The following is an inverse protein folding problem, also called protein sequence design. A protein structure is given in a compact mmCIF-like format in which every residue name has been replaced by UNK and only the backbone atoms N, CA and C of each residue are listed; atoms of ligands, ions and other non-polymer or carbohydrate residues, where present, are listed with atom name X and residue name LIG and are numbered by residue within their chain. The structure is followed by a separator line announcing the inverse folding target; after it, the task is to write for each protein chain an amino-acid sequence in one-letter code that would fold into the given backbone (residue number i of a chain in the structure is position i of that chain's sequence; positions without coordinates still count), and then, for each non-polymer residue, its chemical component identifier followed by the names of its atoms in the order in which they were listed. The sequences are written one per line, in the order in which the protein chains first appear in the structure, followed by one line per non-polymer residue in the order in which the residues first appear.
data_IF_103139329509
#
_entry.id   IF_103139329509
#
_cell.length_a   1.000
_cell.length_b   1.000
_cell.length_c   1.000
_cell.angle_alpha   90.00
_cell.angle_beta   90.00
_cell.angle_gamma   90.00
#
_symmetry.space_group_name_H-M   'P 1'
#
loop_
_entity.id
_entity.type
_entity.pdbx_description
1 polymer ?
2 non-polymer ?
3 water ?
#
# COMPACT_ATOMS: atom_id res chain seq x y z
N UNK A 4 4.98 -23.85 -16.02
CA UNK A 4 3.50 -23.80 -16.16
C UNK A 4 2.85 -24.19 -14.83
N UNK A 5 3.63 -24.73 -13.89
CA UNK A 5 3.08 -25.14 -12.59
C UNK A 5 4.06 -24.75 -11.48
N UNK A 6 3.56 -24.60 -10.25
CA UNK A 6 4.40 -24.25 -9.07
C UNK A 6 4.04 -25.21 -7.95
N UNK A 7 5.05 -25.80 -7.31
CA UNK A 7 4.85 -26.69 -6.15
C UNK A 7 5.36 -25.96 -4.92
N UNK A 8 4.69 -26.12 -3.78
CA UNK A 8 5.19 -25.54 -2.51
C UNK A 8 4.63 -26.37 -1.38
N UNK A 9 5.54 -26.80 -0.48
CA UNK A 9 5.35 -27.70 0.69
C UNK A 9 4.44 -28.88 0.26
N UNK A 10 4.77 -29.47 -0.91
CA UNK A 10 4.07 -30.60 -1.51
C UNK A 10 3.19 -30.18 -2.69
N UNK A 11 2.30 -29.20 -2.46
CA UNK A 11 1.06 -28.98 -3.26
C UNK A 11 1.32 -28.21 -4.56
N UNK A 12 0.50 -28.55 -5.54
CA UNK A 12 0.65 -28.08 -6.96
C UNK A 12 -0.35 -26.96 -7.18
N UNK A 13 0.13 -25.92 -7.83
CA UNK A 13 -0.65 -24.74 -8.21
C UNK A 13 -0.38 -24.60 -9.69
N UNK A 14 -1.40 -24.33 -10.48
CA UNK A 14 -1.22 -24.02 -11.90
C UNK A 14 -1.25 -22.49 -12.06
N UNK A 15 -0.33 -21.97 -12.85
CA UNK A 15 -0.19 -20.54 -13.14
C UNK A 15 -1.28 -20.09 -14.11
N UNK A 16 -2.18 -19.20 -13.72
CA UNK A 16 -3.06 -18.52 -14.70
C UNK A 16 -2.29 -17.36 -15.35
N UNK A 17 -1.64 -16.48 -14.60
CA UNK A 17 -0.73 -15.50 -15.21
C UNK A 17 0.20 -14.86 -14.17
N UNK A 18 1.19 -14.14 -14.67
CA UNK A 18 2.08 -13.29 -13.85
C UNK A 18 1.40 -11.94 -13.65
N UNK A 19 1.49 -11.35 -12.47
CA UNK A 19 0.73 -10.11 -12.15
C UNK A 19 1.66 -9.02 -11.59
N UNK A 20 2.83 -9.44 -11.06
CA UNK A 20 3.86 -8.51 -10.57
C UNK A 20 5.25 -8.98 -10.84
N UNK A 21 6.20 -8.05 -10.73
CA UNK A 21 7.63 -8.20 -11.09
C UNK A 21 8.46 -7.19 -10.30
N UNK A 22 9.74 -7.54 -10.15
CA UNK A 22 10.79 -6.65 -9.66
C UNK A 22 11.99 -7.45 -9.24
N UNK A 23 13.20 -6.89 -9.41
CA UNK A 23 14.49 -7.52 -9.07
C UNK A 23 14.45 -9.03 -9.25
N UNK A 24 14.55 -9.78 -8.14
CA UNK A 24 14.70 -11.25 -8.15
C UNK A 24 13.33 -11.95 -8.01
N UNK A 25 12.19 -11.24 -8.10
CA UNK A 25 10.86 -11.84 -7.80
C UNK A 25 9.80 -11.66 -8.90
N UNK A 26 8.84 -12.56 -8.84
CA UNK A 26 7.62 -12.58 -9.69
C UNK A 26 6.44 -12.96 -8.81
N UNK A 27 5.27 -12.41 -9.11
CA UNK A 27 3.99 -12.80 -8.46
C UNK A 27 3.08 -13.36 -9.53
N UNK A 28 2.53 -14.54 -9.27
CA UNK A 28 1.52 -15.22 -10.11
C UNK A 28 0.17 -15.37 -9.41
N UNK A 29 -0.90 -15.00 -10.11
CA UNK A 29 -2.27 -15.55 -9.91
C UNK A 29 -2.25 -17.02 -10.36
N UNK A 30 -2.90 -17.88 -9.59
CA UNK A 30 -2.61 -19.34 -9.49
C UNK A 30 -3.87 -20.07 -8.98
N UNK A 31 -4.05 -21.35 -9.37
CA UNK A 31 -5.09 -22.28 -8.87
C UNK A 31 -4.44 -23.47 -8.18
N UNK A 32 -5.02 -23.91 -7.06
CA UNK A 32 -4.67 -25.20 -6.42
C UNK A 32 -5.55 -26.26 -7.06
N UNK A 33 -5.49 -27.50 -6.57
CA UNK A 33 -6.19 -28.66 -7.21
C UNK A 33 -7.72 -28.49 -7.04
N UNK A 34 -8.24 -27.80 -6.01
CA UNK A 34 -9.71 -27.62 -5.84
C UNK A 34 -10.21 -26.41 -6.64
N UNK A 35 -9.34 -25.86 -7.51
CA UNK A 35 -9.62 -24.75 -8.44
C UNK A 35 -9.88 -23.45 -7.65
N UNK A 36 -9.20 -23.28 -6.53
CA UNK A 36 -9.24 -22.02 -5.76
C UNK A 36 -8.03 -21.19 -6.13
N UNK A 37 -8.22 -19.90 -6.05
CA UNK A 37 -7.26 -18.91 -6.55
C UNK A 37 -6.38 -18.37 -5.39
N UNK A 38 -5.09 -18.24 -5.63
CA UNK A 38 -4.12 -17.67 -4.69
C UNK A 38 -3.19 -16.78 -5.53
N UNK A 39 -2.43 -15.93 -4.84
CA UNK A 39 -1.24 -15.24 -5.41
C UNK A 39 -0.02 -16.01 -4.86
N UNK A 40 0.85 -16.50 -5.73
CA UNK A 40 2.15 -17.00 -5.25
C UNK A 40 3.26 -16.02 -5.64
N UNK A 41 3.99 -15.55 -4.63
CA UNK A 41 5.26 -14.83 -4.82
C UNK A 41 6.46 -15.80 -4.87
N UNK A 42 7.23 -15.71 -5.94
CA UNK A 42 8.49 -16.44 -6.16
C UNK A 42 9.67 -15.49 -6.02
N UNK A 43 10.61 -15.79 -5.11
CA UNK A 43 11.88 -15.01 -5.00
C UNK A 43 13.04 -15.97 -5.25
N UNK A 44 13.76 -15.70 -6.34
CA UNK A 44 15.01 -16.37 -6.75
C UNK A 44 16.14 -15.73 -5.95
N UNK A 45 16.82 -16.55 -5.16
CA UNK A 45 17.81 -16.08 -4.16
C UNK A 45 19.25 -16.41 -4.58
N UNK A 46 19.45 -17.15 -5.67
CA UNK A 46 20.83 -17.58 -6.04
C UNK A 46 21.70 -16.35 -6.21
N UNK A 47 21.20 -15.35 -6.93
CA UNK A 47 22.00 -14.11 -7.03
C UNK A 47 21.20 -13.07 -6.24
N UNK A 48 21.55 -12.90 -4.97
CA UNK A 48 20.88 -11.92 -4.10
C UNK A 48 21.85 -11.49 -3.01
N UNK A 49 21.89 -10.18 -2.73
CA UNK A 49 22.76 -9.62 -1.67
C UNK A 49 22.19 -9.97 -0.30
N UNK A 50 23.03 -9.97 0.74
CA UNK A 50 22.53 -10.29 2.10
C UNK A 50 21.52 -9.23 2.55
N UNK A 51 21.60 -8.01 2.01
CA UNK A 51 20.68 -6.94 2.46
C UNK A 51 19.30 -7.29 1.86
N UNK A 52 19.28 -7.88 0.65
CA UNK A 52 18.04 -8.37 -0.01
C UNK A 52 17.46 -9.54 0.81
N UNK A 53 18.21 -10.61 1.05
CA UNK A 53 17.80 -11.79 1.87
C UNK A 53 17.17 -11.34 3.18
N UNK A 54 17.86 -10.46 3.91
CA UNK A 54 17.42 -10.08 5.27
C UNK A 54 16.06 -9.41 5.15
N UNK A 55 15.90 -8.54 4.14
CA UNK A 55 14.65 -7.81 3.88
C UNK A 55 13.57 -8.88 3.62
N UNK A 56 13.86 -9.91 2.81
CA UNK A 56 12.88 -10.93 2.40
C UNK A 56 12.48 -11.72 3.65
N UNK A 57 13.41 -12.05 4.55
CA UNK A 57 13.15 -12.82 5.81
C UNK A 57 12.27 -12.02 6.81
N UNK A 58 12.56 -10.73 6.91
CA UNK A 58 11.90 -9.75 7.79
C UNK A 58 10.45 -9.64 7.29
N UNK A 59 10.28 -9.54 5.99
CA UNK A 59 8.95 -9.47 5.36
C UNK A 59 8.14 -10.71 5.78
N UNK A 60 8.64 -11.96 5.64
CA UNK A 60 7.74 -13.13 5.89
C UNK A 60 7.42 -13.18 7.40
N UNK A 61 8.40 -12.98 8.27
CA UNK A 61 8.24 -12.86 9.75
C UNK A 61 7.11 -11.90 10.11
N UNK A 62 7.17 -10.68 9.58
CA UNK A 62 6.17 -9.60 9.83
C UNK A 62 4.81 -9.98 9.24
N UNK A 63 4.77 -10.39 7.98
CA UNK A 63 3.51 -10.80 7.34
C UNK A 63 2.85 -11.88 8.20
N UNK A 64 3.66 -12.83 8.65
CA UNK A 64 3.15 -13.96 9.46
C UNK A 64 2.59 -13.50 10.81
N UNK A 65 3.30 -12.61 11.51
CA UNK A 65 2.82 -12.13 12.84
C UNK A 65 1.55 -11.28 12.70
N UNK A 66 1.48 -10.42 11.69
CA UNK A 66 0.35 -9.46 11.48
C UNK A 66 -0.96 -10.13 11.06
N UNK A 67 -0.92 -11.40 10.64
CA UNK A 67 -2.14 -12.08 10.17
C UNK A 67 -3.18 -12.08 11.28
N UNK A 68 -2.76 -12.41 12.50
CA UNK A 68 -3.69 -12.51 13.65
C UNK A 68 -4.31 -11.15 13.96
N UNK A 69 -3.53 -10.10 13.87
CA UNK A 69 -3.95 -8.72 14.25
C UNK A 69 -5.04 -8.10 13.37
N UNK A 70 -5.04 -8.31 12.05
CA UNK A 70 -6.09 -7.63 11.25
C UNK A 70 -6.41 -8.37 9.95
N UNK A 71 -7.67 -8.31 9.52
CA UNK A 71 -8.10 -8.88 8.22
C UNK A 71 -7.91 -7.81 7.13
N UNK A 72 -7.31 -6.66 7.39
CA UNK A 72 -7.05 -5.66 6.31
C UNK A 72 -5.60 -5.82 5.87
N UNK A 73 -4.92 -6.83 6.39
CA UNK A 73 -3.64 -7.30 5.85
C UNK A 73 -3.85 -8.56 4.99
N UNK A 74 -3.18 -8.63 3.83
CA UNK A 74 -3.23 -9.80 2.93
C UNK A 74 -2.89 -11.07 3.72
N UNK A 75 -3.66 -12.14 3.54
CA UNK A 75 -3.43 -13.42 4.25
C UNK A 75 -2.25 -14.18 3.65
N UNK A 76 -1.47 -14.86 4.50
CA UNK A 76 -0.33 -15.69 4.05
C UNK A 76 -0.66 -17.12 4.48
N UNK A 77 -1.03 -17.97 3.52
CA UNK A 77 -1.46 -19.36 3.80
C UNK A 77 -0.26 -20.24 4.05
N UNK A 78 0.85 -20.02 3.38
CA UNK A 78 1.98 -20.96 3.46
C UNK A 78 3.20 -20.37 2.76
N UNK A 79 4.37 -20.93 3.04
CA UNK A 79 5.63 -20.48 2.43
C UNK A 79 6.69 -21.55 2.59
N UNK A 80 7.60 -21.54 1.64
CA UNK A 80 8.73 -22.45 1.48
C UNK A 80 9.91 -21.53 1.28
N UNK A 81 10.94 -21.72 2.12
CA UNK A 81 12.18 -20.90 2.05
C UNK A 81 13.40 -21.85 2.07
N UNK A 82 14.33 -21.54 1.18
CA UNK A 82 15.48 -22.38 0.79
C UNK A 82 16.64 -21.43 0.55
N UNK A 83 17.84 -21.93 0.39
CA UNK A 83 18.97 -21.00 0.11
C UNK A 83 18.72 -20.47 -1.31
N UNK A 84 18.04 -21.26 -2.15
CA UNK A 84 17.79 -21.00 -3.61
C UNK A 84 16.54 -20.13 -3.83
N UNK A 85 15.42 -20.40 -3.16
CA UNK A 85 14.15 -19.69 -3.47
C UNK A 85 13.33 -19.44 -2.20
N UNK A 86 12.42 -18.47 -2.35
CA UNK A 86 11.18 -18.35 -1.55
C UNK A 86 9.92 -18.53 -2.44
N UNK A 87 8.97 -19.36 -2.00
CA UNK A 87 7.56 -19.34 -2.41
C UNK A 87 6.69 -18.86 -1.27
N UNK A 88 5.85 -17.86 -1.51
CA UNK A 88 4.80 -17.38 -0.54
C UNK A 88 3.41 -17.58 -1.15
N UNK A 89 2.59 -18.43 -0.53
CA UNK A 89 1.17 -18.62 -0.97
C UNK A 89 0.27 -17.63 -0.21
N UNK A 90 -0.29 -16.68 -0.96
CA UNK A 90 -1.05 -15.59 -0.32
C UNK A 90 -2.40 -15.42 -1.01
N UNK A 91 -3.33 -14.73 -0.35
CA UNK A 91 -4.68 -14.50 -0.91
C UNK A 91 -4.55 -13.63 -2.16
N UNK A 92 -5.35 -13.95 -3.18
CA UNK A 92 -5.36 -13.20 -4.46
C UNK A 92 -6.53 -12.23 -4.40
N UNK A 93 -6.35 -10.99 -4.83
CA UNK A 93 -7.51 -10.09 -4.73
C UNK A 93 -8.15 -9.98 -6.08
N UNK A 94 -9.27 -9.30 -6.18
CA UNK A 94 -9.97 -9.02 -7.46
C UNK A 94 -9.11 -8.03 -8.30
N UNK A 95 -8.61 -6.95 -7.72
CA UNK A 95 -7.88 -5.86 -8.44
C UNK A 95 -7.12 -5.01 -7.42
N UNK A 96 -5.94 -4.49 -7.80
CA UNK A 96 -5.18 -3.44 -7.06
C UNK A 96 -5.94 -2.13 -7.18
N UNK A 97 -5.78 -1.26 -6.17
CA UNK A 97 -6.56 0.00 -6.04
C UNK A 97 -6.12 0.95 -7.15
N UNK A 98 -4.87 0.89 -7.61
CA UNK A 98 -4.39 1.80 -8.68
C UNK A 98 -5.25 1.50 -9.92
N UNK A 99 -5.23 0.27 -10.44
CA UNK A 99 -5.97 -0.14 -11.67
C UNK A 99 -7.47 0.11 -11.50
N UNK A 100 -8.04 -0.12 -10.32
CA UNK A 100 -9.47 0.22 -10.10
C UNK A 100 -9.68 1.73 -10.29
N UNK A 101 -8.77 2.56 -9.79
CA UNK A 101 -8.98 4.03 -9.81
C UNK A 101 -8.97 4.53 -11.26
N UNK A 102 -8.15 3.94 -12.14
CA UNK A 102 -8.07 4.35 -13.58
C UNK A 102 -9.35 4.01 -14.36
N UNK A 103 -9.97 2.84 -14.19
CA UNK A 103 -11.34 2.52 -14.69
C UNK A 103 -12.36 3.60 -14.27
N UNK A 104 -12.68 3.69 -12.99
CA UNK A 104 -13.79 4.49 -12.38
C UNK A 104 -14.00 5.86 -13.03
N UNK A 105 -15.18 6.10 -13.61
CA UNK A 105 -15.66 7.46 -13.98
C UNK A 105 -15.70 8.32 -12.71
N UNK A 106 -16.04 7.74 -11.55
CA UNK A 106 -16.27 8.45 -10.25
C UNK A 106 -16.55 7.42 -9.15
N UNK A 107 -16.48 7.83 -7.88
CA UNK A 107 -16.47 6.92 -6.69
C UNK A 107 -17.69 7.23 -5.81
N UNK A 108 -18.42 6.18 -5.36
CA UNK A 108 -19.51 6.31 -4.37
C UNK A 108 -18.90 6.85 -3.06
N UNK A 109 -19.29 8.05 -2.60
CA UNK A 109 -18.69 8.65 -1.42
C UNK A 109 -18.67 7.72 -0.20
N UNK A 110 -19.62 6.77 -0.15
CA UNK A 110 -19.76 5.81 0.99
C UNK A 110 -18.77 4.66 0.76
N UNK A 111 -18.48 4.40 -0.51
CA UNK A 111 -17.44 3.42 -0.91
C UNK A 111 -16.05 3.98 -0.54
N UNK A 112 -15.86 5.28 -0.76
CA UNK A 112 -14.56 5.99 -0.60
C UNK A 112 -14.21 6.06 0.89
N UNK A 113 -15.20 6.41 1.73
CA UNK A 113 -15.12 6.33 3.20
C UNK A 113 -14.82 4.90 3.69
N UNK A 114 -15.51 3.91 3.17
CA UNK A 114 -15.30 2.51 3.59
C UNK A 114 -13.84 2.10 3.31
N UNK A 115 -13.33 2.46 2.13
CA UNK A 115 -11.92 2.21 1.75
C UNK A 115 -11.01 2.95 2.72
N UNK A 116 -11.22 4.25 2.92
CA UNK A 116 -10.43 5.06 3.88
C UNK A 116 -10.29 4.29 5.18
N UNK A 117 -11.40 3.76 5.69
CA UNK A 117 -11.39 3.11 7.03
C UNK A 117 -10.40 1.95 6.92
N UNK A 118 -10.62 1.10 5.91
CA UNK A 118 -9.82 -0.10 5.60
C UNK A 118 -8.36 0.31 5.54
N UNK A 119 -8.02 1.35 4.79
CA UNK A 119 -6.59 1.78 4.75
C UNK A 119 -6.12 2.17 6.17
N UNK A 120 -6.92 2.92 6.97
CA UNK A 120 -6.48 3.34 8.32
C UNK A 120 -6.21 2.14 9.18
N UNK A 121 -7.08 1.14 9.14
CA UNK A 121 -6.95 -0.05 10.02
C UNK A 121 -5.68 -0.82 9.61
N UNK A 122 -5.44 -1.00 8.33
CA UNK A 122 -4.22 -1.71 7.88
C UNK A 122 -2.98 -1.00 8.41
N UNK A 123 -2.89 0.29 8.15
CA UNK A 123 -1.64 1.04 8.40
C UNK A 123 -1.47 1.23 9.92
N UNK A 124 -2.58 1.44 10.63
CA UNK A 124 -2.63 1.48 12.11
C UNK A 124 -1.96 0.19 12.63
N UNK A 125 -2.34 -0.97 12.06
CA UNK A 125 -1.87 -2.30 12.56
C UNK A 125 -0.34 -2.37 12.40
N UNK A 126 0.19 -1.98 11.23
CA UNK A 126 1.65 -2.06 11.05
C UNK A 126 2.33 -1.04 11.98
N UNK A 127 1.71 0.11 12.26
CA UNK A 127 2.32 1.12 13.18
C UNK A 127 2.41 0.55 14.61
N UNK A 128 1.41 -0.15 15.07
CA UNK A 128 1.42 -0.81 16.41
C UNK A 128 2.48 -1.89 16.50
N UNK A 129 3.01 -2.44 15.42
CA UNK A 129 4.17 -3.39 15.52
C UNK A 129 5.47 -2.70 15.11
N UNK A 130 5.51 -1.38 15.18
CA UNK A 130 6.75 -0.62 14.99
C UNK A 130 7.19 -0.62 13.55
N UNK A 131 6.28 -0.78 12.59
CA UNK A 131 6.58 -0.70 11.14
C UNK A 131 5.98 0.60 10.60
N UNK A 132 6.80 1.32 9.85
CA UNK A 132 6.42 2.47 8.99
C UNK A 132 6.66 2.07 7.54
N UNK A 133 5.59 2.03 6.75
CA UNK A 133 5.66 1.49 5.37
C UNK A 133 6.59 2.39 4.54
N UNK A 134 6.31 3.68 4.53
CA UNK A 134 7.14 4.73 3.89
C UNK A 134 6.97 4.80 2.36
N UNK A 135 6.15 3.99 1.69
CA UNK A 135 6.07 4.05 0.21
C UNK A 135 4.66 3.66 -0.23
N UNK A 136 3.67 4.20 0.47
CA UNK A 136 2.26 3.80 0.32
C UNK A 136 1.75 4.48 -0.96
N UNK A 137 1.37 3.66 -1.96
CA UNK A 137 0.70 4.12 -3.20
C UNK A 137 -0.62 3.35 -3.24
N UNK A 138 -1.54 3.66 -4.15
CA UNK A 138 -2.73 2.83 -4.37
C UNK A 138 -2.43 1.38 -4.82
N UNK A 139 -1.43 1.18 -5.66
CA UNK A 139 -0.90 -0.17 -6.01
C UNK A 139 -0.72 -1.03 -4.76
N UNK A 140 -0.42 -0.46 -3.58
CA UNK A 140 -0.10 -1.26 -2.37
C UNK A 140 -1.34 -1.79 -1.68
N UNK A 141 -2.53 -1.45 -2.17
CA UNK A 141 -3.84 -1.94 -1.64
C UNK A 141 -4.59 -2.79 -2.68
N UNK A 142 -5.39 -3.73 -2.18
CA UNK A 142 -6.09 -4.81 -2.93
C UNK A 142 -7.56 -4.71 -2.60
N UNK A 143 -8.43 -4.73 -3.59
CA UNK A 143 -9.88 -4.90 -3.33
C UNK A 143 -10.19 -6.39 -3.32
N UNK A 144 -10.84 -6.87 -2.26
CA UNK A 144 -11.17 -8.29 -1.96
C UNK A 144 -12.45 -8.29 -1.14
N UNK A 145 -13.64 -8.47 -1.75
CA UNK A 145 -14.95 -8.58 -1.03
C UNK A 145 -15.36 -7.17 -0.60
N UNK A 146 -15.23 -6.22 -1.53
CA UNK A 146 -15.48 -4.80 -1.28
C UNK A 146 -14.63 -4.24 -0.12
N UNK A 147 -13.65 -4.95 0.42
CA UNK A 147 -12.77 -4.30 1.43
C UNK A 147 -11.36 -4.16 0.84
N UNK A 148 -10.59 -3.13 1.27
CA UNK A 148 -9.17 -2.94 0.89
C UNK A 148 -8.29 -3.68 1.88
N UNK A 149 -7.22 -4.32 1.40
CA UNK A 149 -6.23 -5.06 2.23
C UNK A 149 -4.86 -4.52 1.81
N UNK A 150 -4.00 -4.18 2.79
CA UNK A 150 -2.59 -3.81 2.54
C UNK A 150 -1.81 -5.07 2.05
N UNK A 151 -0.98 -4.89 1.02
CA UNK A 151 -0.34 -5.96 0.18
C UNK A 151 1.07 -6.25 0.70
N UNK A 152 1.75 -5.22 1.20
CA UNK A 152 3.17 -5.25 1.66
C UNK A 152 3.39 -4.20 2.76
N UNK A 153 4.65 -4.04 3.19
CA UNK A 153 5.06 -3.39 4.45
C UNK A 153 6.19 -2.34 4.25
N UNK A 154 6.69 -2.15 3.04
CA UNK A 154 7.84 -1.29 2.71
C UNK A 154 9.17 -1.90 3.11
N UNK A 155 9.20 -3.20 3.45
CA UNK A 155 10.40 -3.88 4.00
C UNK A 155 11.29 -4.44 2.86
N UNK A 156 10.73 -5.15 1.86
CA UNK A 156 11.36 -5.43 0.53
C UNK A 156 10.59 -4.65 -0.54
N UNK A 157 11.25 -4.11 -1.55
CA UNK A 157 10.57 -2.98 -2.26
C UNK A 157 10.70 -3.12 -3.76
N UNK A 158 11.17 -4.27 -4.23
CA UNK A 158 11.40 -4.54 -5.67
C UNK A 158 10.04 -4.51 -6.42
N UNK A 159 8.94 -4.97 -5.83
CA UNK A 159 7.76 -5.48 -6.58
C UNK A 159 6.99 -4.30 -7.22
N UNK A 160 6.37 -4.58 -8.36
CA UNK A 160 5.59 -3.60 -9.16
C UNK A 160 4.52 -4.32 -9.95
N UNK A 161 3.30 -3.76 -10.09
CA UNK A 161 2.36 -4.27 -11.08
C UNK A 161 2.91 -4.00 -12.49
N UNK A 174 6.09 6.91 -9.85
CA UNK A 174 5.70 8.26 -9.37
C UNK A 174 6.47 8.57 -8.08
N UNK A 175 6.47 9.86 -7.79
CA UNK A 175 7.08 10.49 -6.60
C UNK A 175 5.97 11.34 -5.98
N UNK A 176 4.73 11.15 -6.47
CA UNK A 176 3.49 11.92 -6.18
C UNK A 176 3.00 11.68 -4.75
N UNK A 177 3.48 10.62 -4.09
CA UNK A 177 2.97 10.16 -2.77
C UNK A 177 4.02 10.45 -1.70
N UNK A 178 5.17 10.97 -2.13
CA UNK A 178 6.34 11.20 -1.22
C UNK A 178 6.04 12.33 -0.23
N UNK A 179 6.20 12.06 1.08
CA UNK A 179 6.09 13.10 2.09
C UNK A 179 7.27 14.08 2.07
N UNK A 180 7.02 15.36 2.43
CA UNK A 180 8.04 16.39 2.36
C UNK A 180 9.30 16.02 3.17
N UNK A 181 9.10 15.43 4.34
CA UNK A 181 10.20 15.17 5.30
C UNK A 181 11.12 14.05 4.77
N UNK A 182 10.65 13.17 3.87
CA UNK A 182 11.51 12.07 3.33
C UNK A 182 12.50 12.67 2.34
N UNK A 183 12.07 13.76 1.69
CA UNK A 183 12.84 14.59 0.73
C UNK A 183 13.77 15.55 1.48
N UNK A 184 13.27 16.26 2.50
CA UNK A 184 14.04 17.20 3.38
C UNK A 184 15.20 16.49 4.07
N UNK A 185 15.12 15.18 4.32
CA UNK A 185 16.14 14.31 4.95
C UNK A 185 17.30 14.04 3.95
N UNK A 186 18.26 14.99 3.85
CA UNK A 186 19.53 14.83 3.10
C UNK A 186 20.42 13.82 3.85
N UNK A 199 12.36 8.54 9.97
CA UNK A 199 10.98 8.97 9.56
C UNK A 199 9.95 8.36 10.52
N UNK A 200 8.90 9.10 10.79
CA UNK A 200 7.89 8.71 11.79
C UNK A 200 6.71 8.04 11.09
N UNK A 201 5.75 7.49 11.86
CA UNK A 201 4.46 7.11 11.30
C UNK A 201 3.75 8.23 10.53
N UNK A 202 4.05 9.49 10.85
CA UNK A 202 3.37 10.62 10.19
C UNK A 202 3.68 10.60 8.71
N UNK A 203 4.79 9.99 8.31
CA UNK A 203 5.13 9.86 6.88
C UNK A 203 4.01 9.10 6.14
N UNK A 204 3.44 8.05 6.75
CA UNK A 204 2.42 7.22 6.07
C UNK A 204 1.13 8.03 5.99
N UNK A 205 0.88 8.86 6.99
CA UNK A 205 -0.33 9.74 6.95
C UNK A 205 -0.29 10.64 5.71
N UNK A 206 0.85 11.24 5.39
CA UNK A 206 0.94 12.09 4.18
C UNK A 206 0.50 11.27 2.96
N UNK A 207 1.08 10.07 2.75
CA UNK A 207 0.82 9.25 1.53
C UNK A 207 -0.64 8.76 1.48
N UNK A 208 -1.20 8.40 2.65
CA UNK A 208 -2.62 8.03 2.75
C UNK A 208 -3.47 9.23 2.33
N UNK A 209 -3.05 10.43 2.79
CA UNK A 209 -3.64 11.72 2.44
C UNK A 209 -3.62 11.91 0.96
N UNK A 210 -2.52 11.57 0.28
CA UNK A 210 -2.43 11.73 -1.20
C UNK A 210 -3.38 10.76 -1.92
N UNK A 211 -3.48 9.54 -1.41
CA UNK A 211 -4.43 8.53 -1.93
C UNK A 211 -5.88 8.98 -1.71
N UNK A 212 -6.21 9.41 -0.49
CA UNK A 212 -7.56 9.97 -0.20
C UNK A 212 -7.81 11.17 -1.12
N UNK A 213 -6.84 12.06 -1.34
CA UNK A 213 -7.00 13.26 -2.20
C UNK A 213 -7.30 12.80 -3.62
N UNK A 214 -6.62 11.77 -4.09
CA UNK A 214 -6.83 11.17 -5.44
C UNK A 214 -8.28 10.69 -5.54
N UNK A 215 -8.77 10.02 -4.50
CA UNK A 215 -10.11 9.40 -4.48
C UNK A 215 -11.18 10.50 -4.40
N UNK A 216 -10.86 11.73 -4.02
CA UNK A 216 -11.96 12.71 -3.87
C UNK A 216 -11.91 13.69 -5.04
N UNK A 217 -10.73 13.95 -5.58
CA UNK A 217 -10.55 15.01 -6.61
C UNK A 217 -10.17 14.37 -7.95
N UNK A 218 -10.01 13.06 -8.03
CA UNK A 218 -9.59 12.41 -9.27
C UNK A 218 -8.17 12.75 -9.67
N UNK A 219 -7.39 13.45 -8.82
CA UNK A 219 -5.93 13.56 -9.03
C UNK A 219 -5.19 13.56 -7.69
N UNK A 220 -3.90 13.23 -7.67
CA UNK A 220 -3.02 13.46 -6.50
C UNK A 220 -2.72 14.95 -6.48
N UNK A 221 -2.19 15.53 -5.38
CA UNK A 221 -2.08 16.99 -5.27
C UNK A 221 -1.05 17.67 -6.19
N UNK A 222 0.01 17.00 -6.59
CA UNK A 222 1.07 17.59 -7.44
C UNK A 222 1.14 16.84 -8.78
N UNK A 223 0.03 16.17 -9.10
CA UNK A 223 -0.12 15.33 -10.33
C UNK A 223 0.29 16.16 -11.53
N UNK A 224 -0.27 17.38 -11.61
CA UNK A 224 -0.31 18.29 -12.79
C UNK A 224 1.08 18.84 -13.08
N UNK A 225 1.88 19.16 -12.05
CA UNK A 225 3.32 19.49 -12.21
C UNK A 225 3.95 18.35 -13.00
N UNK A 226 4.74 18.71 -14.01
CA UNK A 226 4.95 17.85 -15.19
C UNK A 226 6.30 17.16 -15.00
N UNK A 227 7.40 17.91 -14.97
CA UNK A 227 8.75 17.36 -14.68
C UNK A 227 8.80 17.06 -13.17
N UNK A 228 9.65 16.07 -12.83
CA UNK A 228 9.85 15.45 -11.49
C UNK A 228 10.73 16.35 -10.62
N UNK A 229 11.78 16.97 -11.16
CA UNK A 229 12.63 17.86 -10.31
C UNK A 229 11.71 18.90 -9.69
N UNK A 230 10.73 19.40 -10.47
CA UNK A 230 9.86 20.56 -10.13
C UNK A 230 8.80 20.10 -9.14
N UNK A 231 8.46 18.80 -9.16
CA UNK A 231 7.49 18.13 -8.24
C UNK A 231 8.05 18.16 -6.82
N UNK A 232 9.31 17.76 -6.64
CA UNK A 232 9.96 17.64 -5.31
C UNK A 232 10.12 19.02 -4.67
N UNK A 233 10.27 20.05 -5.51
CA UNK A 233 10.33 21.49 -5.11
C UNK A 233 8.99 21.89 -4.50
N UNK A 234 7.90 21.57 -5.22
CA UNK A 234 6.51 21.84 -4.80
C UNK A 234 6.22 21.14 -3.47
N UNK A 235 6.57 19.85 -3.35
CA UNK A 235 6.21 19.04 -2.15
C UNK A 235 6.82 19.66 -0.90
N UNK A 236 8.00 20.29 -0.96
CA UNK A 236 8.68 20.78 0.29
C UNK A 236 8.46 22.31 0.49
N UNK A 237 8.22 23.08 -0.58
CA UNK A 237 8.02 24.54 -0.57
C UNK A 237 6.76 24.94 0.19
N UNK A 238 6.87 25.60 1.37
CA UNK A 238 5.72 26.16 2.08
C UNK A 238 4.86 27.09 1.23
N UNK A 239 5.48 27.89 0.36
CA UNK A 239 4.78 28.93 -0.44
C UNK A 239 3.87 28.23 -1.47
N UNK A 240 4.21 27.00 -1.89
CA UNK A 240 3.32 26.19 -2.74
C UNK A 240 2.12 25.71 -1.91
N UNK A 241 0.98 26.37 -2.03
CA UNK A 241 -0.26 25.92 -1.32
C UNK A 241 -0.94 24.85 -2.16
N UNK A 242 -1.48 23.85 -1.49
CA UNK A 242 -2.30 22.80 -2.14
C UNK A 242 -3.74 23.31 -2.17
N UNK A 243 -4.45 23.04 -3.26
CA UNK A 243 -5.86 23.42 -3.42
C UNK A 243 -6.78 22.29 -2.93
N UNK A 244 -7.64 22.63 -1.97
CA UNK A 244 -8.79 21.83 -1.50
C UNK A 244 -10.08 22.55 -1.91
N UNK A 245 -10.55 22.35 -3.15
CA UNK A 245 -11.89 22.78 -3.56
C UNK A 245 -13.05 22.37 -2.64
N UNK A 246 -13.93 23.32 -2.32
CA UNK A 246 -15.24 23.09 -1.65
C UNK A 246 -15.86 21.81 -2.21
N UNK A 247 -16.33 20.95 -1.31
CA UNK A 247 -17.12 19.72 -1.63
C UNK A 247 -18.20 19.64 -0.57
N UNK A 248 -19.26 18.84 -0.83
CA UNK A 248 -20.32 18.68 0.17
C UNK A 248 -19.84 18.12 1.51
N UNK A 249 -18.86 17.22 1.49
CA UNK A 249 -18.42 16.48 2.69
C UNK A 249 -17.36 17.32 3.41
N UNK A 250 -17.80 18.21 4.31
CA UNK A 250 -16.90 19.22 4.91
C UNK A 250 -15.85 18.48 5.72
N UNK A 251 -16.23 17.34 6.32
CA UNK A 251 -15.36 16.48 7.17
C UNK A 251 -14.19 15.94 6.33
N UNK A 252 -14.47 15.38 5.15
CA UNK A 252 -13.47 14.77 4.23
C UNK A 252 -12.39 15.80 3.90
N UNK A 253 -12.85 16.99 3.57
CA UNK A 253 -11.99 18.19 3.31
C UNK A 253 -11.11 18.40 4.53
N UNK A 254 -11.65 18.28 5.73
CA UNK A 254 -10.83 18.53 6.93
C UNK A 254 -9.75 17.42 7.00
N UNK A 255 -10.13 16.15 6.76
CA UNK A 255 -9.19 14.99 6.84
C UNK A 255 -8.06 15.28 5.85
N UNK A 256 -8.38 15.82 4.69
CA UNK A 256 -7.35 15.98 3.63
C UNK A 256 -6.41 17.10 4.06
N UNK A 257 -6.93 18.15 4.69
CA UNK A 257 -6.09 19.35 4.99
C UNK A 257 -5.16 18.98 6.14
N UNK A 258 -5.65 18.17 7.08
CA UNK A 258 -4.87 17.64 8.22
C UNK A 258 -3.84 16.59 7.79
N UNK A 259 -4.19 15.71 6.84
CA UNK A 259 -3.23 14.69 6.35
C UNK A 259 -2.16 15.42 5.56
N UNK A 260 -2.45 16.57 4.93
CA UNK A 260 -1.49 17.14 3.93
C UNK A 260 -0.78 18.38 4.49
N UNK A 261 -0.60 18.47 5.80
CA UNK A 261 0.31 19.47 6.41
C UNK A 261 1.74 19.02 6.22
N UNK A 262 2.62 19.91 5.77
CA UNK A 262 4.05 19.67 5.53
C UNK A 262 4.78 19.39 6.84
N UNK A 263 4.34 19.96 7.97
CA UNK A 263 5.03 19.71 9.27
C UNK A 263 4.48 18.43 9.91
N UNK A 264 5.27 17.31 9.88
CA UNK A 264 4.84 16.06 10.49
C UNK A 264 4.34 16.26 11.93
N UNK A 265 4.96 17.19 12.65
CA UNK A 265 4.61 17.43 14.07
C UNK A 265 3.19 18.03 14.14
N UNK A 266 2.72 18.80 13.14
CA UNK A 266 1.41 19.51 13.13
C UNK A 266 0.41 18.66 12.35
N UNK A 267 0.86 17.53 11.80
CA UNK A 267 0.03 16.71 10.88
C UNK A 267 -0.73 15.70 11.74
N UNK A 268 -1.93 15.35 11.32
CA UNK A 268 -2.81 14.45 12.12
C UNK A 268 -2.19 13.05 12.21
N UNK A 269 -2.38 12.37 13.33
CA UNK A 269 -1.86 11.02 13.58
C UNK A 269 -2.90 10.03 13.08
N UNK A 270 -2.59 8.74 13.02
CA UNK A 270 -3.58 7.68 12.67
C UNK A 270 -4.62 7.58 13.80
N UNK A 271 -4.24 7.53 15.10
CA UNK A 271 -5.25 7.42 16.16
C UNK A 271 -6.23 8.62 16.17
N UNK A 272 -5.75 9.82 15.79
CA UNK A 272 -6.60 11.03 15.62
C UNK A 272 -7.55 10.74 14.46
N UNK A 273 -7.00 10.33 13.31
CA UNK A 273 -7.80 10.04 12.08
C UNK A 273 -8.93 9.06 12.39
N UNK A 274 -8.70 8.09 13.28
CA UNK A 274 -9.75 7.07 13.57
C UNK A 274 -10.82 7.67 14.46
N UNK A 275 -10.55 8.79 15.13
CA UNK A 275 -11.52 9.45 16.03
C UNK A 275 -12.23 10.57 15.27
N UNK A 276 -11.86 10.80 14.01
CA UNK A 276 -12.32 11.96 13.19
C UNK A 276 -13.77 11.74 12.76
N UNK A 277 -14.60 12.80 12.79
CA UNK A 277 -16.00 12.71 12.35
C UNK A 277 -16.19 12.05 10.98
N UNK A 278 -15.27 12.26 10.05
CA UNK A 278 -15.36 11.67 8.68
C UNK A 278 -15.55 10.16 8.75
N UNK A 279 -14.91 9.45 9.69
CA UNK A 279 -15.02 7.95 9.81
C UNK A 279 -16.01 7.58 10.91
N UNK A 280 -16.44 8.50 11.77
CA UNK A 280 -17.23 8.11 12.98
C UNK A 280 -18.69 8.52 12.83
N UNK A 281 -18.95 9.70 12.28
CA UNK A 281 -20.33 10.26 12.13
C UNK A 281 -20.95 9.60 10.90
X LIG B 1 -1.57 -7.17 -7.34
X LIG B 1 -3.54 -8.46 -7.37
X LIG B 1 -2.81 -7.42 -7.88
X LIG B 1 -1.53 -9.80 -4.76
X LIG B 1 -2.60 -10.60 -4.64
X LIG B 1 -5.30 -9.70 -8.41
X LIG B 1 -5.27 -9.31 -9.85
X LIG B 1 -5.39 -10.60 -10.56
X LIG B 1 -0.94 -6.13 -7.93
X LIG B 1 2.59 -6.05 -7.16
X LIG B 1 3.71 -6.76 -7.38
X LIG B 1 2.64 -4.87 -6.39
X LIG B 1 3.84 -4.44 -5.89
X LIG B 1 3.80 -3.18 -5.14
X LIG B 1 1.47 -4.14 -6.19
X LIG B 1 0.27 -4.58 -6.69
X LIG B 1 0.23 -5.74 -7.43
X LIG B 1 1.38 -6.48 -7.68
X LIG B 1 1.28 -7.59 -8.42
X LIG B 1 -1.12 -7.93 -6.32
X LIG B 1 -1.78 -8.87 -5.81
X LIG B 1 -3.52 -10.25 -5.57
X LIG B 1 -3.06 -9.21 -6.29
X LIG B 1 -4.72 -8.54 -7.89
X LIG B 1 -4.77 -11.63 -9.97
X LIG B 1 -4.77 -10.25 -11.67
X LIG B 1 -6.69 -10.88 -10.55
X LIG B 1 -0.33 -9.73 -4.01
X LIG B 1 -0.23 -10.27 -2.74
X LIG B 1 0.95 -10.15 -2.05
X LIG B 1 2.02 -9.43 -2.60
X LIG B 1 1.92 -8.87 -3.85
X LIG B 1 3.06 -8.06 -4.48
X LIG B 1 0.74 -9.00 -4.52
X LIG B 1 3.35 -9.26 -1.85
X LIG B 1 4.41 -9.40 -2.43
X LIG B 1 3.26 -8.87 -0.57
X LIG B 1 4.45 -8.74 0.30
X LIG B 1 4.75 -10.03 1.06
X LIG B 1 4.17 -8.83 1.81
#
# INVERSE_FOLDING_TARGET
GSNECISVKGRIYSILKQIGSGGSSKVFQVLNEKKQIYAIKYVNLEEADNQTLDSYRNEIAYLNKLQQHSDKIIRLYDYEITDQYIYMVMECGNIDLNSWLKKKKSIDPWERKSYWKNMLEAVHTIHQHGIVHSDLKPANFLIVDGMLKLIDFGIANQMQPDTTSVVKDSQVGTVNYMPPEAIKDMSSSRENGKSKSKISPKSDVWSLGCILYYMTYGKTPFQQIINQISKLHAIIDPNHEIEFPDIPEKDLQDVLKCCLKRDPKQRISIPELLAHPYVQIQTHPVNQMAKGTT
8RH C1 C2 C3 C8 C9 C11 C12 C13 O18 C20 F36 C22 O37 C38 C24 C23 C19 C21 F35 N5 N6 N7 C4 N10 F16 F15 F14 C17 C28 C29 C27 C25 C30 C26 C31 O33 N32 C34 C42 C41
#
